data_IF_536489957397
#
_entry.id   IF_536489957397
#
_cell.length_a   1.000
_cell.length_b   1.000
_cell.length_c   1.000
_cell.angle_alpha   90.00
_cell.angle_beta   90.00
_cell.angle_gamma   90.00
#
_symmetry.space_group_name_H-M   'P 1'
#
loop_
_entity.id
_entity.type
_entity.pdbx_description
1 polymer ?
#
# COMPACT_ATOMS: atom_id res chain seq x y z
N UNK A 1 7.73 12.11 -9.50
CA UNK A 1 8.58 10.37 -8.71
C UNK A 1 7.56 9.85 -7.87
N UNK A 2 7.51 8.78 -7.61
CA UNK A 2 6.77 7.97 -6.45
C UNK A 2 7.59 8.02 -5.16
N UNK A 3 6.99 7.74 -4.28
CA UNK A 3 8.06 7.55 -3.27
C UNK A 3 8.74 6.01 -3.11
N UNK A 4 9.79 5.88 -2.46
CA UNK A 4 10.29 4.48 -2.43
C UNK A 4 9.34 3.91 -0.73
N UNK A 5 9.65 2.76 -1.33
CA UNK A 5 8.50 1.72 -0.73
C UNK A 5 9.89 0.66 -0.40
N UNK A 6 9.93 0.47 1.32
CA UNK A 6 10.64 -0.75 1.85
C UNK A 6 10.35 -1.33 2.65
N UNK A 7 10.35 -2.49 2.80
CA UNK A 7 9.59 -3.62 3.68
C UNK A 7 10.74 -4.86 3.85
N UNK A 8 10.24 -5.57 4.72
CA UNK A 8 11.09 -6.62 5.47
C UNK A 8 9.92 -7.67 5.55
N UNK A 9 10.19 -8.72 5.07
CA UNK A 9 9.89 -10.00 5.46
C UNK A 9 10.71 -11.12 5.68
N UNK A 10 10.90 -11.69 7.00
CA UNK A 10 11.68 -12.97 7.20
C UNK A 10 13.67 -12.33 6.98
N UNK A 11 13.67 -11.48 7.08
CA UNK A 11 14.58 -10.84 7.19
C UNK A 11 15.32 -10.60 5.91
N UNK A 12 14.43 -10.43 4.63
CA UNK A 12 14.62 -10.24 3.27
C UNK A 12 13.98 -8.76 3.22
N UNK A 13 14.76 -7.67 2.83
CA UNK A 13 14.22 -6.47 2.31
C UNK A 13 13.88 -6.59 0.53
N UNK A 14 12.73 -5.87 0.46
CA UNK A 14 12.26 -5.59 -0.91
C UNK A 14 12.09 -4.15 -0.88
N UNK A 15 12.09 -3.53 -2.15
CA UNK A 15 12.26 -2.12 -2.53
C UNK A 15 11.86 -2.19 -4.10
N UNK A 16 11.07 -0.67 -3.78
CA UNK A 16 10.58 -0.12 -5.06
C UNK A 16 10.00 1.30 -4.94
N UNK A 17 8.48 1.14 -5.55
CA UNK A 17 8.50 2.83 -5.46
C UNK A 17 6.64 2.86 -5.74
N UNK A 18 5.74 3.92 -5.11
CA UNK A 18 4.90 3.65 -5.11
C UNK A 18 4.18 4.09 -6.55
N UNK A 19 3.16 3.46 -7.04
CA UNK A 19 2.77 3.52 -8.47
C UNK A 19 1.65 4.90 -8.90
N UNK A 20 1.23 5.21 -9.89
CA UNK A 20 0.25 6.73 -10.24
C UNK A 20 -0.44 6.58 -9.20
N UNK A 21 -1.35 7.66 -8.70
CA UNK A 21 -2.12 7.73 -7.89
C UNK A 21 -3.70 7.36 -8.76
N UNK A 22 -3.52 6.90 -10.13
CA UNK A 22 -4.62 5.86 -10.99
C UNK A 22 -4.97 4.96 -10.18
N UNK A 23 -3.41 4.26 -10.31
CA UNK A 23 -3.38 3.00 -10.00
C UNK A 23 -3.50 2.97 -8.70
N UNK A 24 -3.24 3.52 -7.33
CA UNK A 24 -3.76 3.75 -6.27
C UNK A 24 -5.14 3.80 -5.88
N UNK A 25 -5.73 4.62 -6.51
CA UNK A 25 -6.94 4.88 -6.34
C UNK A 25 -7.69 3.04 -6.66
N UNK A 26 -7.19 2.80 -8.06
CA UNK A 26 -7.70 0.84 -8.56
C UNK A 26 -7.42 0.63 -6.76
N UNK A 27 -6.14 0.24 -6.54
CA UNK A 27 -5.85 -0.40 -5.42
C UNK A 27 -6.64 -0.34 -4.31
N UNK A 28 -7.35 0.80 -4.27
CA UNK A 28 -8.37 1.11 -2.98
C UNK A 28 -10.28 0.62 -3.09
N UNK A 29 -9.95 0.50 -4.62
CA UNK A 29 -11.44 0.18 -4.82
C UNK A 29 -11.62 -1.49 -4.63
N UNK A 30 -10.58 -2.01 -5.32
CA UNK A 30 -9.80 -3.58 -4.89
C UNK A 30 -10.53 -3.95 -3.57
N UNK A 31 -9.35 -3.10 -2.51
CA UNK A 31 -9.30 -3.54 -1.37
C UNK A 31 -10.74 -3.39 -0.52
N UNK A 32 -11.42 -2.30 -1.22
CA UNK A 32 -12.65 -1.72 -0.70
C UNK A 32 -13.87 -3.36 -0.56
N UNK A 33 -13.34 -3.33 -2.67
CA UNK A 33 -15.02 -4.52 -2.86
C UNK A 33 -14.08 -6.05 -2.10
N UNK A 34 -13.43 -6.19 -1.83
CA UNK A 34 -12.82 -7.69 -1.19
C UNK A 34 -12.66 -7.79 0.73
N UNK A 35 -13.23 -6.24 1.19
CA UNK A 35 -13.33 -6.26 2.66
C UNK A 35 -11.90 -6.62 3.08
N UNK A 36 -10.80 -6.14 2.31
CA UNK A 36 -9.47 -6.03 2.77
C UNK A 36 -9.06 -5.20 3.54
N UNK A 37 -10.03 -3.93 3.35
CA UNK A 37 -9.32 -2.96 4.07
C UNK A 37 -9.24 -2.97 5.87
N UNK A 38 -10.07 -3.30 6.68
CA UNK A 38 -9.94 -3.67 8.12
C UNK A 38 -8.52 -4.23 8.39
N UNK A 39 -8.17 -5.30 6.94
CA UNK A 39 -6.59 -5.93 7.70
C UNK A 39 -5.70 -5.54 7.27
N UNK A 40 -5.75 -4.19 6.43
CA UNK A 40 -4.74 -3.44 6.35
C UNK A 40 -4.61 -2.03 7.44
N UNK A 41 -5.73 -2.05 8.59
CA UNK A 41 -5.07 -0.96 9.79
C UNK A 41 -3.81 -1.94 11.10
N UNK A 42 -3.33 -0.49 11.16
CA UNK A 42 -2.23 -0.79 12.10
C UNK A 42 -2.01 -1.84 12.95
N UNK A 43 -3.58 -2.45 13.42
CA UNK A 43 -3.55 -3.36 14.17
C UNK A 43 -3.35 -4.58 13.68
N UNK A 44 -3.56 -4.61 12.57
CA UNK A 44 -4.37 -6.20 11.86
C UNK A 44 -2.59 -7.14 12.20
N UNK A 45 -2.86 -8.26 12.30
CA UNK A 45 -1.36 -9.33 12.40
C UNK A 45 -1.13 -9.39 10.67
N UNK A 46 -0.14 -9.83 10.68
CA UNK A 46 0.69 -9.90 9.62
C UNK A 46 -0.21 -11.57 8.80
N UNK A 47 -0.21 -12.34 9.45
CA UNK A 47 -1.42 -13.41 9.34
C UNK A 47 -2.75 -13.69 9.08
N UNK A 48 -3.18 -12.56 9.58
CA UNK A 48 -4.44 -11.85 9.89
C UNK A 48 -4.33 -11.50 7.77
N UNK A 49 -3.57 -10.49 7.08
CA UNK A 49 -3.22 -9.80 5.79
C UNK A 49 -3.31 -10.67 4.86
N UNK A 50 -2.53 -11.55 5.46
CA UNK A 50 -1.87 -12.55 4.31
C UNK A 50 -3.32 -13.66 4.25
N UNK A 51 -3.93 -14.52 5.37
CA UNK A 51 -5.68 -14.47 5.06
C UNK A 51 -6.50 -14.08 4.26
N UNK A 52 -6.65 -12.33 4.75
CA UNK A 52 -7.39 -12.15 3.73
C UNK A 52 -7.13 -11.32 2.46
N UNK A 53 -5.87 -11.59 1.70
CA UNK A 53 -5.44 -11.81 0.53
C UNK A 53 -5.64 -13.03 -0.51
N UNK A 54 -5.42 -14.04 0.59
CA UNK A 54 -5.71 -15.66 0.02
C UNK A 54 -7.23 -15.84 -0.45
N UNK A 55 -7.91 -14.95 0.77
CA UNK A 55 -9.88 -15.01 0.57
C UNK A 55 -10.11 -14.19 -0.63
N UNK A 56 -9.01 -14.02 -1.62
CA UNK A 56 -10.04 -12.73 -2.55
C UNK A 56 -9.87 -13.94 -3.93
N UNK A 57 -10.94 -13.27 -4.74
CA UNK A 57 -10.99 -13.85 -6.36
C UNK A 57 -9.76 -13.93 -7.05
N UNK A 58 -9.17 -14.81 -7.73
CA UNK A 58 -8.21 -15.05 -8.39
C UNK A 58 -7.88 -13.70 -9.68
N UNK A 59 -8.88 -12.64 -10.07
CA UNK A 59 -9.24 -11.93 -10.69
C UNK A 59 -8.45 -10.38 -10.12
N UNK A 60 -9.41 -10.17 -9.25
CA UNK A 60 -9.27 -9.35 -7.74
C UNK A 60 -7.46 -9.35 -7.54
N UNK A 61 -7.24 -10.60 -7.13
CA UNK A 61 -5.73 -10.44 -6.65
C UNK A 61 -4.54 -10.61 -7.46
N UNK A 62 -4.85 -11.51 -8.69
CA UNK A 62 -3.77 -10.68 -9.97
C UNK A 62 -3.95 -9.35 -10.66
N UNK A 63 -4.76 -8.30 -10.72
CA UNK A 63 -5.06 -7.20 -10.93
C UNK A 63 -4.10 -6.37 -9.40
N UNK A 64 -4.24 -6.34 -8.29
CA UNK A 64 -3.35 -6.48 -7.65
C UNK A 64 -1.94 -6.35 -7.83
N UNK A 65 -1.69 -7.57 -7.89
CA UNK A 65 -0.21 -8.11 -8.06
C UNK A 65 0.09 -7.13 -9.58
N UNK A 66 -0.39 -6.98 -10.39
CA UNK A 66 0.44 -5.88 -11.46
C UNK A 66 0.37 -4.47 -11.17
N UNK A 67 -0.94 -4.39 -10.25
CA UNK A 67 -0.52 -2.44 -9.30
C UNK A 67 0.10 -2.20 -8.49
N UNK A 68 0.73 -3.23 -7.15
CA UNK A 68 1.23 -3.68 -6.31
C UNK A 68 2.58 -3.81 -6.67
N UNK A 69 3.02 -5.19 -7.28
CA UNK A 69 4.39 -5.34 -8.07
C UNK A 69 4.75 -4.97 -9.08
N UNK A 70 4.22 -5.15 -10.20
CA UNK A 70 4.60 -4.48 -11.26
C UNK A 70 4.83 -2.88 -11.49
N UNK A 71 3.58 -2.65 -11.58
CA UNK A 71 3.82 -1.09 -11.53
C UNK A 71 4.58 -0.05 -10.35
N UNK A 72 4.46 -1.37 -9.01
CA UNK A 72 5.26 -0.26 -8.26
C UNK A 72 6.79 -0.79 -8.25
N UNK A 73 7.04 -1.79 -9.23
CA UNK A 73 8.73 -2.12 -9.56
C UNK A 73 9.57 -2.58 -8.55
N UNK A 74 9.01 -3.37 -7.35
CA UNK A 74 8.99 -4.16 -6.31
C UNK A 74 10.26 -5.47 -6.71
N UNK A 75 10.81 -5.24 -6.24
CA UNK A 75 12.70 -5.97 -6.41
C UNK A 75 12.70 -6.30 -4.80
N UNK A 76 13.69 -7.69 -4.56
CA UNK A 76 14.30 -8.46 -3.84
C UNK A 76 15.77 -7.13 -3.54
N UNK A 77 16.58 -6.51 -2.77
CA UNK A 77 17.21 -5.30 -2.66
C UNK A 77 18.54 -6.38 -2.71
N UNK A 78 18.67 -7.09 -2.45
CA UNK A 78 20.06 -8.09 -2.08
C UNK A 78 20.73 -8.19 -3.12
N UNK A 79 19.87 -8.46 -4.22
CA UNK A 79 20.12 -8.95 -5.87
C UNK A 79 19.45 -8.63 -7.16
N UNK A 80 18.21 -7.11 -6.66
CA UNK A 80 17.97 -6.67 -7.92
C UNK A 80 16.68 -7.59 -8.59
N UNK A 81 15.93 -8.49 -8.11
CA UNK A 81 15.80 -9.56 -8.90
C UNK A 81 14.06 -9.39 -8.63
N UNK A 82 13.14 -8.93 -9.80
CA UNK A 82 11.77 -8.82 -9.41
C UNK A 82 11.01 -9.74 -9.22
N UNK A 83 10.24 -9.20 -8.27
CA UNK A 83 9.37 -9.92 -7.09
C UNK A 83 8.15 -10.59 -8.00
N UNK A 84 8.46 -12.45 -7.80
CA UNK A 84 7.07 -13.28 -8.03
C UNK A 84 7.04 -14.53 -7.06
N UNK A 85 5.95 -15.00 -7.07
CA UNK A 85 5.54 -16.11 -6.56
C UNK A 85 6.41 -17.22 -6.29
N UNK A 86 7.45 -17.18 -7.05
CA UNK A 86 8.54 -18.59 -7.15
C UNK A 86 9.79 -18.00 -6.37
N UNK A 87 9.60 -17.22 -6.06
CA UNK A 87 10.71 -16.39 -4.79
C UNK A 87 10.24 -16.99 -3.40
N UNK A 88 9.09 -17.32 -3.15
CA UNK A 88 8.38 -17.40 -2.15
C UNK A 88 8.00 -19.06 -1.98
N UNK A 89 8.43 -20.28 -2.50
CA UNK A 89 8.27 -21.53 -2.47
C UNK A 89 7.58 -22.04 -1.79
N UNK A 90 9.09 -21.88 -0.53
CA UNK A 90 8.81 -22.51 0.80
C UNK A 90 7.87 -21.82 1.84
N UNK A 91 7.65 -20.64 1.64
CA UNK A 91 7.00 -19.82 2.39
C UNK A 91 6.07 -18.85 1.30
N UNK A 92 4.44 -19.82 0.85
CA UNK A 92 3.88 -18.88 -0.40
C UNK A 92 3.51 -17.50 0.49
N UNK A 93 2.77 -17.85 1.65
CA UNK A 93 1.99 -16.93 2.78
C UNK A 93 2.57 -15.39 2.84
N UNK A 94 4.31 -15.66 2.43
CA UNK A 94 5.30 -14.26 2.43
C UNK A 94 4.99 -13.59 1.62
N UNK A 95 4.20 -13.94 0.23
CA UNK A 95 4.49 -13.08 -0.78
C UNK A 95 3.22 -12.66 -0.82
N UNK A 96 1.76 -12.88 -0.36
CA UNK A 96 0.67 -13.05 -0.17
C UNK A 96 1.20 -11.45 1.11
N UNK A 97 1.69 -11.95 2.28
CA UNK A 97 2.39 -10.55 3.17
C UNK A 97 2.88 -9.30 2.21
N UNK A 98 4.13 -9.75 1.65
CA UNK A 98 4.93 -8.96 0.70
C UNK A 98 3.61 -7.84 0.08
N UNK A 99 2.73 -8.47 -0.75
CA UNK A 99 1.37 -7.77 -1.35
C UNK A 99 0.70 -6.58 -0.67
N UNK A 100 0.54 -7.75 0.63
CA UNK A 100 -0.45 -6.69 1.26
C UNK A 100 0.46 -5.26 2.49
N UNK A 101 1.59 -5.81 2.85
CA UNK A 101 2.68 -4.50 3.15
C UNK A 101 2.45 -3.46 1.83
N UNK A 102 2.75 -3.83 0.70
CA UNK A 102 3.04 -2.66 -0.55
C UNK A 102 1.53 -2.42 -0.61
N UNK A 103 0.73 -3.08 -0.51
CA UNK A 103 -0.66 -2.22 -0.85
C UNK A 103 -1.08 -0.99 0.72
N UNK A 104 -0.56 -1.90 1.74
CA UNK A 104 -0.92 -0.65 2.85
C UNK A 104 0.46 0.67 3.23
N UNK A 105 1.17 0.68 1.86
CA UNK A 105 2.23 1.63 2.04
C UNK A 105 1.55 2.52 0.41
N UNK A 106 0.59 1.79 -0.27
CA UNK A 106 0.04 2.80 -1.31
C UNK A 106 -1.21 3.61 -0.76
N UNK A 107 -2.03 2.87 -0.22
CA UNK A 107 -3.17 3.05 0.47
C UNK A 107 -3.80 3.74 1.75
N UNK A 108 -2.67 3.17 2.94
CA UNK A 108 -2.78 3.32 3.96
C UNK A 108 -3.06 4.98 4.83
N UNK A 109 -2.84 5.96 3.74
CA UNK A 109 -3.29 6.99 4.08
C UNK A 109 -4.21 7.43 3.62
N UNK A 110 -5.65 6.94 3.23
CA UNK A 110 -6.95 6.47 3.49
C UNK A 110 -7.50 6.49 4.87
N UNK A 111 -6.82 6.17 5.85
CA UNK A 111 -7.33 6.26 6.96
C UNK A 111 -6.83 7.46 7.76
N UNK A 112 -6.01 7.71 7.33
CA UNK A 112 -5.39 9.58 7.97
C UNK A 112 -6.61 10.54 7.40
N UNK A 113 -7.58 10.41 6.73
CA UNK A 113 -8.66 11.36 6.61
C UNK A 113 -9.49 11.57 7.74
N UNK A 114 -9.55 10.23 8.69
CA UNK A 114 -9.68 10.23 10.89
C UNK A 114 -9.38 11.48 11.47
N UNK A 115 -8.40 11.94 11.00
CA UNK A 115 -7.46 12.80 11.86
C UNK A 115 -7.02 14.29 11.56
N UNK A 116 -7.92 15.32 11.08
CA UNK A 116 -7.92 16.53 11.03
C UNK A 116 -6.66 16.80 9.85
N UNK A 117 -7.03 17.30 8.90
CA UNK A 117 -6.48 17.98 7.67
C UNK A 117 -6.14 18.79 8.22
N UNK A 118 -4.74 19.33 8.52
CA UNK A 118 -4.33 20.56 8.66
C UNK A 118 -3.28 21.12 7.18
N UNK A 119 -3.83 20.79 6.42
CA UNK A 119 -3.33 20.92 5.48
C UNK A 119 -4.89 21.91 4.69
N UNK A 120 -5.54 22.30 5.13
CA UNK A 120 -6.84 23.55 4.62
C UNK A 120 -6.67 24.75 5.56
N UNK A 121 -6.27 24.73 6.78
CA UNK A 121 -5.86 25.88 7.54
C UNK A 121 -5.28 26.97 7.05
N UNK A 122 -3.48 26.78 6.68
CA UNK A 122 -3.13 27.53 5.90
C UNK A 122 -3.56 28.47 5.14
N UNK A 123 -4.42 28.76 4.33
CA UNK A 123 -4.50 29.11 3.36
C UNK A 123 -5.95 30.49 3.41
N UNK A 124 -6.48 30.43 4.46
CA UNK A 124 -7.38 31.37 5.49
C UNK A 124 -6.95 32.43 6.23
N UNK A 125 -5.69 32.14 6.65
CA UNK A 125 -5.35 33.04 8.13
C UNK A 125 -4.75 34.64 7.08
N UNK A 126 -4.15 34.40 5.82
CA UNK A 126 -3.68 35.86 5.41
C UNK A 126 -4.46 36.71 4.47
N UNK A 127 -5.65 36.38 4.70
CA UNK A 127 -6.72 38.02 4.43
C UNK A 127 -7.49 38.51 5.02
N UNK A 128 -7.22 38.09 6.90
CA UNK A 128 -8.29 38.60 7.41
C UNK A 128 -7.54 39.49 8.60
N UNK A 129 -6.03 40.26 7.96
CA UNK A 129 -5.26 41.07 9.14
C UNK A 129 -5.53 42.47 8.30
N UNK A 130 -5.56 43.00 7.22
CA UNK A 130 -6.02 44.11 6.86
C UNK A 130 -7.23 45.01 6.75
N UNK A 131 -7.81 44.86 7.56
CA UNK A 131 -9.09 46.02 8.27
C UNK A 131 -9.18 45.67 10.02
N UNK A 132 -8.07 46.61 10.13
CA UNK A 132 -9.01 46.93 11.70
C UNK A 132 -8.09 48.49 11.80
N UNK A 133 -9.26 49.38 11.78
CA UNK A 133 -9.14 51.03 11.65
C UNK A 133 -9.54 51.21 13.21
#
# INVERSE_FOLDING_TARGET
MGRRIEIEIDGALYTGATPSAKDQLEMLQIATKNSVLPALGDNASDMGLAVALASMDALSLNRLKDLCIKNGKIVRDADSIPVAENLFQDAIQNYLLLLGKVLQENIGPFWKLSAGSENGASAAAATSETEAE
#
